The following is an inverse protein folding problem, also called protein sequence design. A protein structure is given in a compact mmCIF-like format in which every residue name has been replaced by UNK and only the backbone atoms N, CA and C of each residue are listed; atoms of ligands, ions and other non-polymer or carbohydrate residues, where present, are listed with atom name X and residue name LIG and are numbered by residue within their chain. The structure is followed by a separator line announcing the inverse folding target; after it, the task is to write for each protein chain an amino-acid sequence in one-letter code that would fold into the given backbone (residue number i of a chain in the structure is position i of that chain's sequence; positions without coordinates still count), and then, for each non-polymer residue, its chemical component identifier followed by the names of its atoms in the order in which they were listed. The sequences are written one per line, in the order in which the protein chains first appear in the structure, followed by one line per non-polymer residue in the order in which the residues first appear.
data_IF_031116105930
#
_entry.id   IF_031116105930
#
_cell.length_a   1.000
_cell.length_b   1.000
_cell.length_c   1.000
_cell.angle_alpha   90.00
_cell.angle_beta   90.00
_cell.angle_gamma   90.00
#
_symmetry.space_group_name_H-M   'P 1'
#
loop_
_entity.id
_entity.type
_entity.pdbx_description
1 polymer ?
#
# COMPACT_ATOMS: atom_id res chain seq x y z
N UNK A 1 15.16 -29.43 -7.00
CA UNK A 1 13.83 -29.10 -6.25
C UNK A 1 13.94 -27.72 -5.35
N UNK A 2 13.12 -26.91 -5.49
CA UNK A 2 13.35 -26.04 -4.59
C UNK A 2 13.46 -25.96 -3.31
N UNK A 3 14.13 -25.54 -2.55
CA UNK A 3 14.71 -25.22 -1.34
C UNK A 3 13.87 -24.67 -0.80
N UNK A 4 12.62 -25.68 0.26
CA UNK A 4 11.52 -24.83 0.80
C UNK A 4 12.21 -24.70 2.42
N UNK A 5 13.50 -24.28 2.39
CA UNK A 5 13.85 -23.30 3.30
C UNK A 5 14.34 -21.85 2.93
N UNK A 6 14.08 -21.37 1.64
CA UNK A 6 14.56 -20.39 1.06
C UNK A 6 13.56 -19.15 1.29
N UNK A 7 14.00 -18.05 1.86
CA UNK A 7 13.48 -16.96 2.57
C UNK A 7 12.71 -16.02 1.42
N UNK A 8 13.66 -16.04 0.65
CA UNK A 8 12.61 -15.46 -1.50
C UNK A 8 12.05 -16.23 -1.34
N UNK A 9 11.60 -17.20 -1.17
CA UNK A 9 10.67 -18.52 -2.43
C UNK A 9 9.66 -18.07 -1.37
N UNK A 10 9.80 -17.99 -0.07
CA UNK A 10 8.23 -17.84 0.65
C UNK A 10 7.75 -16.40 0.59
N UNK A 11 8.94 -15.57 0.50
CA UNK A 11 8.38 -14.20 0.74
C UNK A 11 7.84 -13.97 -0.82
N UNK A 12 8.08 -14.23 -2.31
CA UNK A 12 7.52 -14.21 -3.75
C UNK A 12 6.44 -14.65 -3.63
N UNK A 13 6.21 -15.47 -2.81
CA UNK A 13 5.10 -16.71 -2.70
C UNK A 13 3.79 -15.76 -1.73
N UNK A 14 4.47 -14.94 -0.65
CA UNK A 14 3.49 -14.37 -0.08
C UNK A 14 2.95 -13.38 -1.03
N UNK A 15 3.63 -12.46 -1.74
CA UNK A 15 3.62 -11.23 -2.67
C UNK A 15 2.53 -11.88 -3.72
N UNK A 16 2.68 -12.75 -4.40
CA UNK A 16 1.76 -13.61 -5.22
C UNK A 16 0.40 -13.66 -4.67
N UNK A 17 0.19 -14.29 -3.32
CA UNK A 17 -1.05 -14.29 -2.78
C UNK A 17 -1.78 -13.52 -2.72
N UNK A 18 -0.70 -12.38 -2.20
CA UNK A 18 -1.27 -10.63 -1.93
C UNK A 18 -1.60 -10.35 -3.29
N UNK A 19 -1.31 -10.62 -4.03
CA UNK A 19 -1.47 -9.44 -5.85
C UNK A 19 -2.70 -10.60 -5.99
N UNK A 20 -3.51 -11.68 -5.68
CA UNK A 20 -4.49 -12.51 -5.58
C UNK A 20 -5.50 -12.45 -4.69
N UNK A 21 -5.50 -11.66 -3.90
CA UNK A 21 -6.66 -11.31 -2.68
C UNK A 21 -6.44 -12.87 -1.69
N UNK A 22 -5.74 -13.65 -1.42
CA UNK A 22 -5.78 -14.74 -0.58
C UNK A 22 -4.84 -14.58 0.78
N UNK A 23 -5.31 -13.48 1.63
CA UNK A 23 -4.39 -12.85 2.49
C UNK A 23 -4.28 -14.00 3.45
N UNK A 24 -4.92 -15.49 3.47
CA UNK A 24 -4.56 -16.19 4.46
C UNK A 24 -2.98 -17.22 3.99
N UNK A 25 -2.88 -17.55 3.14
CA UNK A 25 -2.14 -17.94 2.18
C UNK A 25 -0.95 -17.17 1.99
N UNK A 26 -1.26 -15.88 1.75
CA UNK A 26 -0.23 -14.56 1.80
C UNK A 26 0.52 -14.95 3.51
N UNK A 27 -0.38 -14.72 4.18
CA UNK A 27 -0.07 -15.16 5.50
C UNK A 27 0.64 -16.05 5.89
N UNK A 28 0.39 -17.16 5.60
CA UNK A 28 1.35 -18.60 5.98
C UNK A 28 2.70 -18.36 5.32
N UNK A 29 3.10 -17.65 4.03
CA UNK A 29 3.85 -17.70 3.48
C UNK A 29 5.43 -16.66 4.38
N UNK A 30 4.18 -15.00 4.36
CA UNK A 30 4.77 -14.37 4.76
C UNK A 30 5.60 -14.70 6.56
N UNK A 31 4.82 -15.39 7.29
CA UNK A 31 5.49 -15.60 8.28
C UNK A 31 6.44 -17.03 8.34
N UNK A 32 6.46 -17.68 7.44
CA UNK A 32 7.50 -18.59 7.54
C UNK A 32 8.75 -18.20 6.67
N UNK A 33 8.79 -16.86 5.72
CA UNK A 33 9.54 -16.01 5.38
C UNK A 33 10.60 -15.17 6.60
N UNK A 34 9.51 -14.71 7.24
CA UNK A 34 9.90 -13.83 8.64
C UNK A 34 10.59 -14.92 9.87
N UNK A 35 10.49 -16.29 9.71
CA UNK A 35 10.88 -17.10 10.59
C UNK A 35 12.73 -17.35 9.96
N UNK A 36 12.32 -17.74 8.83
CA UNK A 36 13.55 -17.59 8.45
C UNK A 36 14.82 -16.84 8.33
N UNK A 37 14.03 -15.56 7.77
CA UNK A 37 14.96 -14.29 8.31
C UNK A 37 14.43 -13.31 9.01
N UNK A 38 14.12 -12.84 9.93
CA UNK A 38 13.48 -11.69 10.53
C UNK A 38 13.90 -10.81 10.66
N UNK A 39 14.85 -10.43 10.12
CA UNK A 39 15.93 -9.22 9.96
C UNK A 39 15.98 -8.48 7.94
N UNK A 40 15.13 -9.44 7.66
CA UNK A 40 15.64 -8.72 6.37
C UNK A 40 13.95 -7.80 5.53
N UNK A 41 14.57 -7.08 5.27
CA UNK A 41 14.26 -5.66 5.45
C UNK A 41 12.68 -5.83 4.00
N UNK A 42 12.81 -6.32 3.13
CA UNK A 42 11.95 -6.69 2.58
C UNK A 42 10.85 -7.76 2.81
N UNK A 43 11.53 -8.68 3.97
CA UNK A 43 10.11 -9.74 4.65
C UNK A 43 9.54 -8.87 5.24
N UNK A 44 10.37 -7.68 5.91
CA UNK A 44 9.44 -6.72 7.14
C UNK A 44 7.99 -5.31 6.61
N UNK A 45 9.13 -5.13 5.81
CA UNK A 45 7.88 -4.17 4.90
C UNK A 45 6.85 -4.64 3.95
N UNK A 46 7.03 -6.19 3.84
CA UNK A 46 6.30 -6.78 2.80
C UNK A 46 5.33 -7.29 4.41
N UNK A 47 5.53 -8.22 5.35
CA UNK A 47 4.68 -8.06 6.45
C UNK A 47 4.23 -6.98 6.77
N UNK A 48 4.72 -5.67 6.90
CA UNK A 48 3.44 -4.86 7.09
C UNK A 48 2.49 -4.20 6.23
N UNK A 49 3.12 -4.77 4.73
CA UNK A 49 2.08 -4.22 3.44
C UNK A 49 0.81 -5.06 4.12
N UNK A 50 1.20 -6.79 4.05
CA UNK A 50 0.00 -7.82 4.27
C UNK A 50 -0.78 -7.71 5.64
N UNK A 51 -0.55 -6.94 6.72
CA UNK A 51 -1.37 -6.08 7.74
C UNK A 51 -2.09 -5.28 7.54
N UNK A 52 -1.60 -4.29 6.83
CA UNK A 52 -2.21 -3.31 6.29
C UNK A 52 -3.81 -3.55 5.54
N UNK A 53 -3.30 -4.91 4.59
CA UNK A 53 -4.32 -5.10 3.52
C UNK A 53 -5.15 -6.01 4.57
N UNK A 54 -4.45 -6.47 5.62
CA UNK A 54 -5.62 -7.24 6.87
C UNK A 54 -6.51 -6.37 7.71
N UNK A 55 -6.66 -4.72 7.44
CA UNK A 55 -7.22 -4.33 8.22
C UNK A 55 -5.99 -3.72 9.98
N UNK A 56 -5.46 -3.93 9.83
CA UNK A 56 -3.92 -3.95 11.06
C UNK A 56 -3.37 -2.52 11.03
N UNK A 57 -3.37 -1.49 10.28
CA UNK A 57 -2.81 -0.27 9.57
C UNK A 57 -1.82 0.10 10.38
N UNK A 58 -2.18 0.09 11.68
CA UNK A 58 -1.34 0.70 12.74
C UNK A 58 0.10 -0.22 12.71
N UNK A 59 -0.12 -1.42 13.09
CA UNK A 59 0.91 -2.61 12.94
C UNK A 59 1.90 -2.28 11.87
N UNK A 60 1.16 -2.25 10.92
CA UNK A 60 1.71 -2.16 9.23
C UNK A 60 2.79 -0.87 9.01
N UNK A 61 1.96 0.02 9.85
CA UNK A 61 2.91 1.41 10.06
C UNK A 61 4.51 0.52 10.54
N UNK A 62 4.31 0.53 11.74
CA UNK A 62 5.40 0.13 12.40
C UNK A 62 6.47 -1.11 12.06
N UNK A 63 5.85 -1.77 11.36
CA UNK A 63 7.02 -2.94 10.43
C UNK A 63 7.47 -2.03 9.14
N UNK A 64 6.53 -1.71 8.63
CA UNK A 64 7.29 -1.25 7.28
C UNK A 64 8.41 0.31 7.71
N UNK A 65 8.23 1.12 8.96
CA UNK A 65 8.90 1.81 9.45
C UNK A 65 10.79 1.18 9.92
N UNK A 66 10.27 0.08 10.81
CA UNK A 66 11.60 -0.99 10.97
C UNK A 66 11.74 -1.27 9.92
N UNK A 67 11.31 -1.85 8.23
CA UNK A 67 12.23 -1.96 7.27
C UNK A 67 12.84 -1.24 6.57
N UNK A 68 12.57 0.38 7.50
CA UNK A 68 13.12 1.49 6.78
C UNK A 68 14.21 1.60 7.24
N UNK A 69 14.63 1.35 8.78
CA UNK A 69 15.63 1.67 9.76
C UNK A 69 16.64 0.08 9.10
N UNK A 70 16.17 -1.18 9.46
CA UNK A 70 17.09 -2.01 8.81
C UNK A 70 17.72 -1.55 7.31
N UNK A 71 17.29 -0.80 6.63
CA UNK A 71 17.64 -0.10 4.83
C UNK A 71 17.52 1.14 5.20
N UNK A 72 18.38 1.85 5.10
CA UNK A 72 18.57 3.61 4.90
C UNK A 72 18.08 3.51 3.56
N UNK A 73 18.59 2.67 3.00
CA UNK A 73 18.79 3.08 1.35
C UNK A 73 17.85 2.37 0.64
N UNK A 74 16.36 2.18 1.16
CA UNK A 74 15.18 0.89 0.80
C UNK A 74 14.65 2.09 -0.32
N UNK A 75 14.25 0.82 -1.28
CA UNK A 75 13.44 1.24 -2.34
C UNK A 75 12.44 2.45 -2.23
N UNK A 76 12.15 3.53 -3.82
CA UNK A 76 11.23 4.21 -3.27
C UNK A 76 9.58 3.39 -2.84
N UNK A 77 9.67 2.30 -3.42
CA UNK A 77 8.34 1.61 -3.14
C UNK A 77 7.65 1.16 -1.45
N UNK A 78 9.30 1.53 -0.49
CA UNK A 78 8.85 1.65 0.83
C UNK A 78 8.03 2.74 1.17
N UNK A 79 8.23 3.98 1.18
CA UNK A 79 6.91 4.94 0.97
C UNK A 79 5.46 5.18 0.74
N UNK A 80 5.90 4.15 -0.58
CA UNK A 80 4.09 3.87 -1.27
C UNK A 80 3.57 2.95 -0.22
N UNK A 81 4.11 1.98 0.42
CA UNK A 81 3.14 1.08 1.80
C UNK A 81 3.41 1.73 2.83
N UNK A 82 4.02 2.69 3.02
CA UNK A 82 4.15 3.26 4.22
C UNK A 82 2.85 4.58 4.18
N UNK A 83 2.48 5.23 2.82
CA UNK A 83 1.85 5.47 2.57
C UNK A 83 0.34 5.10 2.35
N UNK A 84 0.17 4.22 1.98
CA UNK A 84 -1.07 3.66 1.71
C UNK A 84 -1.26 2.97 3.32
N UNK A 85 -0.30 2.25 4.68
CA UNK A 85 -0.66 2.52 5.41
C UNK A 85 -1.38 2.98 6.40
N UNK A 86 -0.65 4.50 6.06
CA UNK A 86 -1.56 6.00 6.62
C UNK A 86 -2.41 6.03 6.31
N UNK A 87 -2.74 6.28 4.80
CA UNK A 87 -3.76 6.11 4.82
C UNK A 87 -5.78 5.49 4.80
N UNK A 88 -4.62 4.18 5.30
CA UNK A 88 -5.66 2.78 5.70
C UNK A 88 -5.82 3.22 7.52
N UNK A 89 -5.33 3.75 7.93
CA UNK A 89 -4.96 3.94 9.53
C UNK A 89 -5.84 5.36 9.59
N UNK A 90 -6.27 6.05 8.56
CA UNK A 90 -6.75 7.60 8.60
C UNK A 90 -5.64 8.53 8.90
N UNK A 91 -4.29 8.27 8.80
CA UNK A 91 -3.39 9.21 9.05
C UNK A 91 -3.13 10.30 7.68
N UNK A 92 -4.65 10.92 7.00
CA UNK A 92 -3.89 11.67 5.72
C UNK A 92 -3.20 12.46 5.33
N UNK A 93 -2.46 13.09 6.64
CA UNK A 93 -1.13 14.45 6.58
C UNK A 93 0.04 13.36 6.08
N UNK A 94 0.51 12.57 6.93
CA UNK A 94 1.22 11.47 7.00
C UNK A 94 1.60 11.04 6.05
N UNK A 95 -0.08 10.08 4.82
CA UNK A 95 0.30 9.70 3.87
C UNK A 95 0.75 10.76 2.52
N UNK A 96 0.40 11.54 2.96
CA UNK A 96 0.94 12.49 2.00
C UNK A 96 2.15 12.62 2.13
N UNK A 97 2.59 13.00 3.06
CA UNK A 97 3.97 13.03 3.41
C UNK A 97 5.02 11.63 3.15
N UNK A 98 4.65 11.20 3.12
CA UNK A 98 5.21 9.86 2.72
C UNK A 98 5.31 9.29 1.41
N UNK A 99 3.95 9.53 0.72
CA UNK A 99 4.11 9.41 -0.87
C UNK A 99 5.11 10.44 -1.59
N UNK A 100 5.12 11.79 -0.74
CA UNK A 100 5.39 12.86 -1.05
C UNK A 100 7.31 12.92 -1.61
N UNK A 101 7.83 11.83 -0.72
CA UNK A 101 9.22 11.01 -0.92
C UNK A 101 9.23 10.68 -2.11
N UNK A 102 8.14 9.82 -3.11
CA UNK A 102 8.37 9.31 -4.36
C UNK A 102 8.72 10.21 -5.72
N UNK A 103 9.78 10.49 -5.95
CA UNK A 103 10.03 12.00 -6.86
C UNK A 103 9.15 11.38 -8.42
N UNK A 104 8.51 10.42 -8.59
CA UNK A 104 7.73 9.76 -9.65
C UNK A 104 6.92 8.91 -9.44
N UNK A 105 5.79 9.62 -8.42
CA UNK A 105 4.73 8.56 -7.85
C UNK A 105 3.79 8.01 -9.42
N UNK A 106 3.57 6.78 -9.31
CA UNK A 106 2.63 5.94 -9.61
C UNK A 106 1.06 6.63 -9.69
N UNK A 107 0.18 6.31 -10.85
CA UNK A 107 -1.25 6.41 -10.74
C UNK A 107 -1.85 5.83 -9.52
N UNK A 108 -1.49 4.93 -9.02
CA UNK A 108 -2.33 4.21 -7.62
C UNK A 108 -1.52 5.55 -6.54
N UNK A 109 -0.18 5.66 -6.46
CA UNK A 109 -0.43 6.47 -4.94
C UNK A 109 -0.25 7.41 -5.57
N UNK A 110 -0.61 8.23 -6.69
CA UNK A 110 -1.32 9.46 -7.01
C UNK A 110 -3.05 9.17 -6.65
N UNK A 111 -3.55 8.62 -6.85
CA UNK A 111 -5.14 8.00 -6.04
C UNK A 111 -5.02 8.34 -4.66
N UNK A 112 -4.07 7.37 -3.64
CA UNK A 112 -4.24 7.83 -2.33
C UNK A 112 -3.68 9.27 -2.06
N UNK A 113 -2.97 9.85 -2.88
CA UNK A 113 -2.48 11.34 -2.45
C UNK A 113 -3.82 12.31 -2.65
N UNK A 114 -4.60 11.68 -4.03
CA UNK A 114 -5.74 12.62 -3.86
C UNK A 114 -6.85 12.30 -3.04
N UNK A 115 -7.09 10.49 -2.51
CA UNK A 115 -8.49 10.86 -1.37
C UNK A 115 -8.01 11.35 -0.14
N UNK A 116 -6.33 10.94 0.58
CA UNK A 116 -5.85 11.75 1.89
C UNK A 116 -6.21 13.50 1.45
N UNK A 117 -5.90 14.07 0.22
CA UNK A 117 -6.11 15.69 0.31
C UNK A 117 -7.88 15.65 0.44
N UNK A 118 -8.56 15.08 -0.41
CA UNK A 118 -9.83 15.02 -0.15
C UNK A 118 -10.60 14.48 1.16
N UNK A 119 -9.67 14.56 1.42
CA UNK A 119 -10.29 13.42 3.34
C UNK A 119 -9.49 15.10 4.11
N UNK A 120 -8.77 15.61 3.68
CA UNK A 120 -8.24 16.94 4.42
C UNK A 120 -8.87 17.75 3.81
N UNK A 121 -9.82 18.13 3.24
CA UNK A 121 -10.54 19.07 2.66
C UNK A 121 -9.81 19.61 2.06
N UNK A 122 -8.59 19.41 1.37
CA UNK A 122 -7.89 20.02 0.29
C UNK A 122 -8.22 19.34 -1.42
N UNK A 123 -9.07 20.47 -1.81
CA UNK A 123 -9.62 20.23 -3.16
C UNK A 123 -9.16 20.38 -4.24
N UNK A 124 -8.26 21.39 -3.66
CA UNK A 124 -7.24 22.16 -4.91
C UNK A 124 -5.69 20.76 -5.16
N UNK A 125 -5.97 20.71 -4.41
CA UNK A 125 -4.41 19.37 -4.06
C UNK A 125 -5.39 17.86 -4.77
N UNK A 126 -6.29 17.68 -4.34
CA UNK A 126 -7.17 16.50 -4.31
C UNK A 126 -7.21 16.39 -6.17
N UNK A 127 -7.91 17.21 -6.44
CA UNK A 127 -7.79 17.65 -8.06
C UNK A 127 -6.61 17.86 -8.82
N UNK A 128 -5.67 18.30 -8.11
CA UNK A 128 -4.30 18.17 -8.80
C UNK A 128 -3.66 16.74 -9.23
N UNK A 129 -3.92 15.94 -7.70
CA UNK A 129 -3.30 14.38 -8.03
C UNK A 129 -4.05 13.54 -9.12
N UNK A 130 -5.61 14.21 -8.97
CA UNK A 130 -6.20 12.97 -9.74
C UNK A 130 -6.08 13.68 -10.96
N UNK A 131 -5.65 14.85 -11.68
CA UNK A 131 -5.25 15.34 -13.50
C UNK A 131 -3.67 14.48 -13.43
N UNK A 132 -2.98 14.30 -12.43
CA UNK A 132 -1.71 13.97 -12.85
C UNK A 132 -1.89 12.33 -12.56
N UNK A 133 -2.42 11.40 -12.05
CA UNK A 133 -2.98 10.05 -12.36
C UNK A 133 -3.54 9.75 -13.89
N UNK A 134 -4.81 10.72 -14.13
CA UNK A 134 -5.57 10.79 -15.32
C UNK A 134 -4.44 10.69 -16.57
N UNK A 135 -3.18 11.70 -16.25
CA UNK A 135 -2.29 11.71 -17.46
C UNK A 135 -1.37 9.98 -17.81
N UNK A 136 -1.41 9.56 -16.37
CA UNK A 136 -0.12 8.28 -16.49
C UNK A 136 -1.73 7.04 -17.41
N UNK A 137 -2.82 7.13 -16.96
CA UNK A 137 -4.01 6.47 -17.55
C UNK A 137 -5.27 7.15 -17.74
N UNK A 138 -5.77 7.48 -18.66
CA UNK A 138 -7.00 8.66 -18.82
C UNK A 138 -8.26 7.52 -18.74
N UNK A 139 -7.73 6.67 -18.57
CA UNK A 139 -9.17 5.80 -18.33
C UNK A 139 -9.19 5.27 -16.73
N UNK A 140 -8.71 6.02 -15.95
CA UNK A 140 -8.70 5.31 -14.62
C UNK A 140 -10.19 6.16 -14.14
N UNK A 141 -10.67 4.62 -13.44
CA UNK A 141 -12.04 5.28 -12.83
C UNK A 141 -12.19 4.15 -11.43
N UNK A 142 -12.67 4.91 -10.38
CA UNK A 142 -13.07 4.31 -9.03
C UNK A 142 -13.00 2.99 -9.16
N UNK A 143 -13.67 2.24 -9.80
CA UNK A 143 -14.19 1.07 -10.08
C UNK A 143 -12.65 0.24 -10.89
N UNK A 144 -12.12 0.87 -11.87
CA UNK A 144 -10.93 0.83 -11.90
C UNK A 144 -9.52 0.31 -10.66
N UNK A 145 -9.40 1.02 -10.31
CA UNK A 145 -8.88 1.46 -9.25
C UNK A 145 -8.66 0.38 -7.83
N UNK A 146 -10.07 0.10 -8.16
CA UNK A 146 -10.66 -0.96 -6.46
C UNK A 146 -10.67 -2.60 -7.03
N UNK A 147 -9.86 -2.85 -8.51
CA UNK A 147 -9.29 -3.79 -9.05
C UNK A 147 -8.47 -4.43 -8.56
N UNK A 148 -7.58 -3.21 -8.17
CA UNK A 148 -5.89 -3.75 -7.45
C UNK A 148 -5.77 -3.19 -6.24
N UNK A 149 -7.10 -2.99 -5.48
CA UNK A 149 -6.84 -3.38 -4.10
C UNK A 149 -7.15 -5.08 -3.29
N UNK A 150 -6.61 -4.95 -2.04
CA UNK A 150 -6.42 -6.21 -1.55
C UNK A 150 -6.99 -6.22 -0.33
N UNK A 151 -8.00 -5.48 0.04
CA UNK A 151 -8.28 -5.14 1.55
C UNK A 151 -9.73 -6.02 2.01
N UNK A 152 -8.72 -7.17 2.85
CA UNK A 152 -9.74 -8.29 3.55
C UNK A 152 -10.92 -7.64 4.49
N UNK A 153 -11.16 -6.08 4.72
CA UNK A 153 -12.54 -5.77 5.51
C UNK A 153 -13.38 -4.98 4.61
N UNK A 154 -14.26 -4.93 4.45
CA UNK A 154 -15.28 -4.08 4.57
C UNK A 154 -15.22 -2.48 4.58
N UNK A 155 -14.85 -2.46 5.46
CA UNK A 155 -14.66 -0.65 5.69
C UNK A 155 -13.69 -0.45 5.34
N UNK A 156 -12.48 -0.45 5.00
CA UNK A 156 -11.31 -0.32 4.41
C UNK A 156 -11.70 0.47 2.81
N UNK A 157 -12.60 -1.19 2.26
CA UNK A 157 -13.04 -0.98 0.58
C UNK A 157 -14.18 0.20 0.61
N UNK A 158 -14.73 0.40 1.55
CA UNK A 158 -15.89 1.35 1.25
C UNK A 158 -14.84 2.96 1.75
N UNK A 159 -14.14 2.88 2.68
CA UNK A 159 -13.25 4.08 2.64
C UNK A 159 -12.33 4.41 1.57
N UNK A 160 -11.95 3.96 0.96
CA UNK A 160 -10.95 4.03 -0.13
C UNK A 160 -11.46 4.35 -1.47
N UNK A 161 -12.43 4.11 -1.44
CA UNK A 161 -13.72 4.28 -2.58
C UNK A 161 -14.25 5.48 -2.34
N UNK A 162 -14.81 5.95 -0.94
CA UNK A 162 -15.60 6.83 -0.73
C UNK A 162 -14.46 8.29 -0.88
N UNK A 163 -13.27 8.03 -0.65
CA UNK A 163 -11.73 9.09 -0.92
C UNK A 163 -11.98 9.26 -2.27
N UNK A 164 -12.04 8.60 -3.17
CA UNK A 164 -11.51 8.15 -4.27
C UNK A 164 -12.66 9.24 -5.22
N UNK A 165 -14.45 9.15 -4.90
CA UNK A 165 -15.19 9.69 -5.55
C UNK A 165 -15.17 11.30 -4.54
N UNK A 166 -14.57 11.34 -3.35
CA UNK A 166 -14.47 12.99 -2.80
C UNK A 166 -13.48 13.12 -3.52
N UNK A 167 -12.47 13.03 -4.40
CA UNK A 167 -11.56 13.52 -4.90
C UNK A 167 -11.46 13.98 -5.90
N UNK A 168 -12.51 13.10 -6.96
CA UNK A 168 -13.25 13.76 -8.46
C UNK A 168 -13.18 12.60 -9.02
N UNK A 169 -12.55 11.13 -8.94
CA UNK A 169 -12.41 9.95 -9.99
C UNK A 169 -13.71 9.91 -10.24
N UNK A 170 -14.10 9.64 -11.60
CA UNK A 170 -14.99 9.22 -11.86
C UNK A 170 -15.54 7.32 -11.68
N UNK A 171 -16.58 7.41 -11.55
CA UNK A 171 -17.01 6.02 -10.33
C UNK A 171 -16.93 4.65 -11.93
#
# INVERSE_FOLDING_TARGET
ALDGNDTDIHRILAAINIARGNLEQAQHHQQKAHRLNPNYDLVVVQSGELLTWQGRPEEGIELIRQAMELNPFHPPRFWGHLGRAYYTGKHYAEAVSAIGHIESPDFLQLAFMAASHAWLEDGAQAERNVALALRQDADLTVTKLMTVQHYGREEDIQHFRDGLLKAGFAD
#
